data_IF_945275329407
#
_entry.id   IF_945275329407
#
_cell.length_a   1.000
_cell.length_b   1.000
_cell.length_c   1.000
_cell.angle_alpha   90.00
_cell.angle_beta   90.00
_cell.angle_gamma   90.00
#
_symmetry.space_group_name_H-M   'P 1'
#
loop_
_entity.id
_entity.type
_entity.pdbx_description
1 polymer ?
#
# COMPACT_ATOMS: atom_id res chain seq x y z
N UNK A 1 32.66 -11.42 -25.25
CA UNK A 1 31.30 -12.28 -25.35
C UNK A 1 30.43 -11.67 -26.02
N UNK A 2 29.65 -13.24 -26.84
CA UNK A 2 28.17 -13.02 -27.96
C UNK A 2 27.22 -13.78 -27.15
N UNK A 3 26.15 -12.90 -26.54
CA UNK A 3 24.71 -13.28 -26.04
C UNK A 3 24.17 -13.54 -27.46
N UNK A 4 23.23 -14.69 -27.31
CA UNK A 4 22.42 -15.44 -28.56
C UNK A 4 21.26 -15.90 -28.29
N UNK A 5 20.09 -15.49 -28.26
CA UNK A 5 18.70 -16.00 -27.93
C UNK A 5 18.58 -17.31 -29.23
N UNK A 6 18.42 -18.34 -28.64
CA UNK A 6 17.73 -19.65 -29.65
C UNK A 6 16.34 -19.84 -29.04
N UNK A 7 15.24 -20.00 -29.80
CA UNK A 7 14.36 -20.87 -29.82
C UNK A 7 14.38 -22.47 -29.87
N UNK A 8 14.31 -23.30 -29.02
CA UNK A 8 13.80 -24.56 -29.09
C UNK A 8 12.34 -25.02 -29.81
N UNK A 9 12.46 -25.96 -30.18
CA UNK A 9 10.89 -26.48 -31.25
C UNK A 9 9.70 -26.91 -29.90
N UNK A 10 10.10 -27.00 -28.70
CA UNK A 10 9.05 -26.71 -27.50
C UNK A 10 8.71 -26.09 -26.71
N UNK A 11 8.90 -25.03 -27.51
CA UNK A 11 8.04 -23.38 -26.81
C UNK A 11 8.69 -22.62 -25.91
N UNK A 12 9.73 -23.51 -25.20
CA UNK A 12 10.51 -22.65 -24.34
C UNK A 12 11.85 -21.87 -24.90
N UNK A 13 12.01 -20.60 -24.94
CA UNK A 13 13.01 -19.77 -25.62
C UNK A 13 14.39 -20.07 -24.24
N UNK A 14 15.68 -20.51 -24.25
CA UNK A 14 16.14 -20.32 -23.91
C UNK A 14 17.62 -19.34 -24.23
N UNK A 15 18.44 -18.91 -23.27
CA UNK A 15 19.58 -17.81 -23.64
C UNK A 15 20.86 -18.81 -23.60
N UNK A 16 21.83 -18.32 -24.46
CA UNK A 16 22.93 -19.48 -24.68
C UNK A 16 23.91 -18.54 -24.46
N UNK A 17 24.93 -18.05 -23.33
CA UNK A 17 25.71 -17.52 -23.69
C UNK A 17 27.30 -18.52 -24.17
N UNK A 18 27.67 -17.86 -25.07
CA UNK A 18 28.90 -18.58 -25.65
C UNK A 18 30.34 -17.50 -25.60
N UNK A 19 31.11 -18.24 -25.42
CA UNK A 19 33.04 -17.59 -25.65
C UNK A 19 33.36 -16.90 -27.45
N UNK A 20 34.08 -16.55 -27.15
CA UNK A 20 34.51 -15.46 -28.57
C UNK A 20 34.68 -16.84 -29.64
N UNK A 21 34.77 -18.39 -29.19
CA UNK A 21 35.14 -19.77 -29.88
C UNK A 21 33.75 -20.21 -30.27
N UNK A 22 32.98 -19.69 -29.69
CA UNK A 22 31.31 -20.20 -29.88
C UNK A 22 31.13 -20.97 -28.90
N UNK A 23 32.00 -22.04 -27.77
CA UNK A 23 31.40 -23.13 -26.75
C UNK A 23 30.78 -21.96 -26.01
N UNK A 24 29.50 -23.30 -25.85
CA UNK A 24 28.53 -22.96 -24.66
C UNK A 24 28.68 -23.00 -23.37
N UNK A 25 28.77 -21.79 -22.42
CA UNK A 25 29.54 -21.61 -21.36
C UNK A 25 28.49 -21.72 -20.23
N UNK A 26 27.13 -21.24 -20.61
CA UNK A 26 25.82 -21.17 -19.61
C UNK A 26 24.56 -21.04 -20.45
N UNK A 27 23.63 -21.80 -20.03
CA UNK A 27 22.15 -21.46 -20.22
C UNK A 27 21.12 -20.99 -19.81
N UNK A 28 20.21 -20.31 -19.88
CA UNK A 28 19.10 -20.18 -18.46
C UNK A 28 17.72 -20.29 -19.40
N UNK A 29 16.66 -20.40 -18.99
CA UNK A 29 15.33 -20.11 -19.78
C UNK A 29 15.32 -18.66 -19.51
N UNK A 30 14.74 -18.51 -20.88
CA UNK A 30 14.73 -16.71 -21.24
C UNK A 30 13.28 -16.17 -20.09
N UNK A 31 12.55 -17.21 -19.48
CA UNK A 31 11.68 -16.76 -17.99
C UNK A 31 12.54 -16.27 -17.47
N UNK A 32 13.22 -16.81 -17.02
CA UNK A 32 14.51 -16.56 -15.73
C UNK A 32 14.83 -14.49 -16.07
N UNK A 33 14.65 -14.20 -17.16
CA UNK A 33 14.79 -12.75 -17.81
C UNK A 33 13.51 -11.75 -18.19
N UNK A 34 12.61 -12.47 -18.07
CA UNK A 34 11.31 -11.08 -18.10
C UNK A 34 11.08 -10.60 -17.01
N UNK A 35 11.36 -9.00 -17.21
CA UNK A 35 11.36 -8.32 -15.94
C UNK A 35 9.82 -8.97 -14.95
N UNK A 36 9.91 -9.03 -13.75
CA UNK A 36 8.46 -9.39 -13.24
C UNK A 36 7.78 -8.13 -13.80
N UNK A 37 6.62 -8.09 -14.55
CA UNK A 37 5.84 -7.22 -14.61
C UNK A 37 5.25 -6.65 -13.68
N UNK A 38 5.38 -5.61 -13.27
CA UNK A 38 4.91 -5.06 -12.03
C UNK A 38 3.57 -4.53 -12.42
N UNK A 39 2.52 -5.10 -11.87
CA UNK A 39 1.32 -4.17 -12.08
C UNK A 39 0.58 -3.68 -10.80
N UNK A 40 0.46 -2.71 -10.71
CA UNK A 40 -0.18 -1.91 -9.31
C UNK A 40 -1.74 -1.50 -9.76
N UNK A 41 -2.48 -2.38 -9.16
CA UNK A 41 -3.89 -2.45 -10.12
C UNK A 41 -5.39 -1.70 -8.59
N UNK A 42 -3.97 -2.01 -7.81
CA UNK A 42 -5.05 -1.58 -6.01
C UNK A 42 -3.73 -1.10 -5.17
N UNK A 43 -3.86 0.21 -4.63
CA UNK A 43 -3.29 1.26 -3.83
C UNK A 43 -3.75 1.41 -2.20
N UNK A 44 -3.80 0.34 -1.47
CA UNK A 44 -4.33 0.85 -0.07
C UNK A 44 -3.55 2.40 0.34
N UNK A 45 -3.92 3.13 0.87
CA UNK A 45 -3.57 4.27 1.50
C UNK A 45 -4.44 4.49 3.31
N UNK A 46 -3.62 4.18 4.27
CA UNK A 46 -4.11 4.47 5.51
C UNK A 46 -4.10 6.21 5.58
N UNK A 47 -4.92 6.73 6.10
CA UNK A 47 -5.52 7.88 6.23
C UNK A 47 -6.34 7.91 7.99
N UNK A 48 -4.80 9.05 8.60
CA UNK A 48 -5.68 9.73 10.11
C UNK A 48 -5.83 10.93 9.91
N UNK A 49 -6.93 11.75 9.28
CA UNK A 49 -6.43 12.75 8.62
C UNK A 49 -5.55 14.05 8.81
N UNK A 50 -4.50 13.71 9.42
CA UNK A 50 -3.11 14.41 9.35
C UNK A 50 -2.82 14.80 7.72
N UNK A 51 -2.19 16.22 7.84
CA UNK A 51 -1.30 16.73 6.77
C UNK A 51 -0.87 15.69 6.36
N UNK A 52 0.18 14.89 6.69
CA UNK A 52 1.34 14.05 6.47
C UNK A 52 0.90 12.78 5.44
N UNK A 53 -0.74 12.04 6.08
CA UNK A 53 -1.35 11.42 4.96
C UNK A 53 -2.27 11.65 3.91
N UNK A 54 -2.45 12.82 4.30
CA UNK A 54 -2.79 13.63 2.96
C UNK A 54 -2.03 13.56 1.67
N UNK A 55 -0.72 14.09 2.29
CA UNK A 55 0.55 14.09 1.59
C UNK A 55 0.93 12.73 0.57
N UNK A 56 0.43 11.60 1.61
CA UNK A 56 0.74 10.00 0.89
C UNK A 56 -0.73 9.79 -0.10
N UNK A 57 -1.84 10.58 0.22
CA UNK A 57 -2.54 10.46 -0.88
C UNK A 57 -2.46 11.10 -2.16
N UNK A 58 -1.76 12.09 -2.25
CA UNK A 58 -1.37 12.57 -3.11
C UNK A 58 -0.52 12.01 -3.87
N UNK A 59 0.60 11.66 -3.60
CA UNK A 59 1.40 10.36 -4.17
C UNK A 59 0.60 8.90 -5.19
N UNK A 60 -0.08 8.44 -4.22
CA UNK A 60 -1.32 7.06 -4.36
C UNK A 60 -2.15 7.98 -6.02
N UNK A 61 -2.75 9.24 -5.59
CA UNK A 61 -3.63 9.25 -6.68
C UNK A 61 -2.59 9.85 -8.55
N UNK A 62 -1.37 10.14 -8.20
CA UNK A 62 -0.11 9.89 -8.64
C UNK A 62 -0.24 8.79 -9.72
N UNK A 63 0.25 7.81 -8.71
CA UNK A 63 0.55 6.31 -8.69
C UNK A 63 -0.74 6.06 -9.64
N UNK A 64 -2.07 6.14 -8.96
CA UNK A 64 -3.16 5.54 -9.33
C UNK A 64 -3.28 5.97 -11.16
N UNK A 65 -2.84 7.58 -11.15
CA UNK A 65 -3.51 7.70 -12.76
C UNK A 65 -2.08 7.01 -13.58
N UNK A 66 -1.08 7.37 -13.25
CA UNK A 66 0.01 6.29 -14.16
C UNK A 66 -0.15 5.20 -14.67
N UNK A 67 -0.58 4.05 -12.96
CA UNK A 67 -1.08 3.01 -13.55
C UNK A 67 -2.59 2.27 -13.57
N UNK A 68 -3.40 3.54 -14.37
CA UNK A 68 -4.92 2.75 -14.05
C UNK A 68 -5.45 2.25 -13.15
N UNK A 69 -5.08 2.31 -11.24
CA UNK A 69 -4.84 1.66 -10.62
C UNK A 69 -6.15 2.33 -9.79
N UNK A 70 -7.32 1.60 -8.77
CA UNK A 70 -8.19 1.70 -7.75
C UNK A 70 -7.33 2.29 -7.23
N UNK A 71 -8.14 3.60 -5.60
CA UNK A 71 -7.05 3.58 -4.37
C UNK A 71 -8.08 3.46 -3.68
N UNK A 72 -7.66 3.01 -2.52
CA UNK A 72 -8.46 2.01 -1.35
C UNK A 72 -8.11 3.47 -0.35
N UNK A 73 -8.92 4.40 -0.10
CA UNK A 73 -8.25 5.04 1.51
C UNK A 73 -9.07 4.15 2.74
N UNK A 74 -8.14 4.14 3.67
CA UNK A 74 -8.73 3.29 4.69
C UNK A 74 -8.51 4.43 5.78
N UNK A 75 -9.59 4.27 7.10
CA UNK A 75 -9.17 5.43 8.15
C UNK A 75 -9.99 4.18 9.69
N UNK A 76 -8.91 3.95 10.14
CA UNK A 76 -9.14 2.90 11.32
C UNK A 76 -9.41 3.65 12.97
N UNK A 77 -10.40 3.39 13.35
CA UNK A 77 -11.05 3.82 14.51
C UNK A 77 -10.77 2.84 15.52
N UNK A 78 -9.36 3.51 16.91
CA UNK A 78 -8.75 2.98 17.41
C UNK A 78 -9.42 2.61 19.17
N UNK A 79 -10.17 2.23 18.97
CA UNK A 79 -10.96 1.81 20.48
C UNK A 79 -10.06 2.30 21.78
N UNK A 80 -9.91 2.86 22.32
CA UNK A 80 -9.38 3.39 23.78
C UNK A 80 -9.66 2.38 24.73
N UNK A 81 -9.61 1.31 25.25
CA UNK A 81 -10.14 0.47 26.11
C UNK A 81 -9.36 1.23 27.53
N UNK A 82 -10.53 2.18 27.80
CA UNK A 82 -10.05 2.55 29.55
C UNK A 82 -10.00 1.46 30.55
N UNK A 83 -9.84 1.39 31.97
CA UNK A 83 -9.52 0.36 33.00
C UNK A 83 -11.03 0.27 33.38
N UNK A 84 -12.15 1.73 32.84
CA UNK A 84 -12.87 1.64 33.45
C UNK A 84 -14.48 0.75 32.81
N UNK A 85 -13.66 0.79 31.34
CA UNK A 85 -14.86 0.37 30.67
C UNK A 85 -15.53 -1.27 30.66
N UNK A 86 -14.52 -1.87 31.40
CA UNK A 86 -14.75 -3.06 32.14
C UNK A 86 -16.12 -3.46 33.20
N UNK A 87 -16.34 -2.28 33.53
CA UNK A 87 -17.35 -1.98 34.85
C UNK A 87 -18.64 -2.03 34.11
N UNK A 88 -18.85 -1.21 32.68
CA UNK A 88 -20.06 -1.32 31.97
C UNK A 88 -20.78 -2.45 31.40
N UNK A 89 -21.69 -2.65 30.79
CA UNK A 89 -21.79 -3.68 30.03
C UNK A 89 -21.49 -2.47 28.53
N UNK A 90 -20.74 -3.37 27.56
CA UNK A 90 -20.68 -2.38 26.52
C UNK A 90 -21.97 -1.43 25.81
N UNK A 91 -21.81 -0.48 25.70
CA UNK A 91 -22.81 0.11 25.19
C UNK A 91 -23.61 -0.17 23.96
N UNK A 92 -24.61 -0.37 23.65
CA UNK A 92 -25.49 -1.21 22.17
C UNK A 92 -24.49 -0.77 21.43
N UNK A 93 -23.09 -0.69 20.31
CA UNK A 93 -22.28 -0.11 20.07
C UNK A 93 -23.12 0.22 18.40
N UNK A 94 -24.36 0.08 18.30
CA UNK A 94 -24.92 -0.18 16.63
C UNK A 94 -25.46 0.57 16.22
N UNK A 95 -26.04 1.88 17.13
CA UNK A 95 -26.78 2.64 15.92
C UNK A 95 -25.52 4.28 15.92
N UNK A 96 -24.85 4.62 17.44
CA UNK A 96 -24.07 5.44 17.27
C UNK A 96 -22.57 5.68 16.18
N UNK A 97 -22.44 4.19 16.14
CA UNK A 97 -21.13 3.90 15.57
C UNK A 97 -21.55 3.66 14.03
N UNK A 98 -22.81 3.42 13.46
CA UNK A 98 -23.33 3.76 12.02
C UNK A 98 -22.94 5.16 11.88
N UNK A 99 -23.35 5.97 12.24
CA UNK A 99 -23.45 7.51 12.31
C UNK A 99 -22.22 8.09 12.30
N UNK A 100 -21.40 7.88 12.98
CA UNK A 100 -19.87 8.04 13.48
C UNK A 100 -19.14 7.47 12.04
N UNK A 101 -19.36 6.26 11.44
CA UNK A 101 -18.58 5.96 10.36
C UNK A 101 -19.09 6.40 9.16
N UNK A 102 -20.01 6.62 9.16
CA UNK A 102 -20.81 7.84 7.81
C UNK A 102 -20.16 8.92 7.53
N UNK A 103 -20.16 9.18 8.78
CA UNK A 103 -19.36 10.65 8.87
C UNK A 103 -18.04 10.66 8.21
N UNK A 104 -17.05 9.25 9.31
CA UNK A 104 -15.59 9.08 8.68
C UNK A 104 -15.54 8.66 7.15
N UNK A 105 -16.75 8.21 6.80
CA UNK A 105 -16.58 7.83 5.05
C UNK A 105 -16.96 9.17 4.41
N UNK A 106 -17.47 9.84 4.74
CA UNK A 106 -17.99 11.80 3.92
C UNK A 106 -16.74 12.24 4.05
N UNK A 107 -15.91 11.91 5.04
CA UNK A 107 -14.50 12.78 5.18
C UNK A 107 -13.23 12.51 4.07
N UNK A 108 -13.36 11.16 4.32
CA UNK A 108 -12.71 10.21 3.24
C UNK A 108 -12.81 11.12 1.94
N UNK A 109 -14.42 10.67 1.63
CA UNK A 109 -14.46 10.96 0.24
C UNK A 109 -14.48 12.76 -0.62
N UNK A 110 -14.40 13.88 0.79
CA UNK A 110 -13.76 14.85 0.61
C UNK A 110 -12.14 14.87 0.18
N UNK A 111 -11.57 13.61 0.82
CA UNK A 111 -10.06 14.20 0.85
C UNK A 111 -9.77 13.83 -0.69
N UNK A 112 -10.71 12.71 -1.80
CA UNK A 112 -10.26 12.74 -2.81
C UNK A 112 -11.37 13.32 -4.17
N UNK A 113 -12.53 13.87 -3.39
CA UNK A 113 -13.19 15.00 -4.49
C UNK A 113 -12.34 15.00 -5.65
N UNK A 114 -13.07 15.36 -6.58
CA UNK A 114 -12.45 15.53 -7.88
C UNK A 114 -11.03 15.52 -8.54
N UNK A 115 -10.85 13.92 -8.16
CA UNK A 115 -9.22 12.94 -8.44
C UNK A 115 -9.31 12.70 -9.95
N UNK A 116 -10.75 12.19 -10.05
CA UNK A 116 -10.83 11.49 -11.39
C UNK A 116 -10.06 10.12 -11.29
N UNK A 117 -9.77 9.62 -10.02
CA UNK A 117 -9.69 8.13 -9.84
C UNK A 117 -10.60 7.46 -9.22
N UNK A 118 -10.64 6.50 -9.49
CA UNK A 118 -11.66 5.36 -9.12
C UNK A 118 -11.35 4.99 -7.46
N UNK A 119 -11.85 5.11 -6.66
CA UNK A 119 -11.54 5.10 -5.08
C UNK A 119 -12.76 4.39 -4.55
N UNK A 120 -12.23 3.60 -3.47
CA UNK A 120 -13.22 2.87 -2.23
C UNK A 120 -12.73 3.43 -0.76
N UNK A 121 -13.73 3.44 0.14
CA UNK A 121 -13.30 4.69 1.22
C UNK A 121 -13.52 3.47 2.58
N UNK A 122 -13.00 2.94 3.28
CA UNK A 122 -12.81 1.78 3.91
C UNK A 122 -12.72 2.35 5.48
N UNK A 123 -14.02 2.45 6.30
CA UNK A 123 -13.48 2.60 7.90
C UNK A 123 -13.75 1.72 8.57
N UNK A 124 -12.67 0.91 9.33
CA UNK A 124 -12.48 0.22 10.68
C UNK A 124 -12.23 0.43 12.00
N UNK A 125 -12.95 -1.01 12.95
CA UNK A 125 -12.48 -0.74 14.17
C UNK A 125 -11.52 -1.20 14.58
N UNK A 126 -10.24 -1.61 15.27
CA UNK A 126 -9.20 -1.73 15.16
C UNK A 126 -7.76 -1.25 16.08
N UNK A 127 -7.38 -2.10 15.67
CA UNK A 127 -5.06 -1.69 15.90
C UNK A 127 -5.21 -1.29 14.76
N UNK A 128 -4.69 0.10 14.31
CA UNK A 128 -4.55 0.55 12.94
C UNK A 128 -3.48 -0.21 12.30
N UNK A 129 -2.33 -0.84 12.55
CA UNK A 129 -1.51 -1.42 11.94
C UNK A 129 -2.01 -2.57 11.68
N UNK A 130 -2.69 -3.43 12.80
CA UNK A 130 -3.24 -4.90 12.20
C UNK A 130 -4.42 -4.82 11.09
N UNK A 131 -5.49 -3.61 11.66
CA UNK A 131 -6.22 -4.09 10.42
C UNK A 131 -6.01 -3.25 8.51
N UNK A 132 -4.89 -2.31 8.63
CA UNK A 132 -4.51 -2.37 7.28
C UNK A 132 -3.65 -3.76 6.65
N UNK A 133 -3.16 -4.78 7.58
CA UNK A 133 -2.53 -5.28 6.87
C UNK A 133 -3.36 -6.10 6.35
N UNK A 134 -4.31 -6.63 7.17
CA UNK A 134 -5.96 -7.31 7.66
C UNK A 134 -6.33 -7.18 6.15
N UNK A 135 -6.73 -5.83 5.47
CA UNK A 135 -7.26 -5.25 4.86
C UNK A 135 -6.40 -5.75 3.04
N UNK A 136 -5.35 -5.13 3.63
CA UNK A 136 -4.22 -5.35 2.73
C UNK A 136 -4.39 -6.71 1.56
N UNK A 137 -4.40 -7.57 2.26
CA UNK A 137 -4.76 -8.99 2.61
C UNK A 137 -5.39 -9.50 1.74
N UNK A 138 -6.55 -9.05 2.54
CA UNK A 138 -8.14 -9.15 1.71
C UNK A 138 -8.67 -8.62 0.59
N UNK A 139 -8.35 -7.53 0.12
CA UNK A 139 -8.08 -6.78 -1.03
C UNK A 139 -7.46 -7.07 -1.71
N UNK A 140 -6.52 -8.24 -1.61
CA UNK A 140 -5.57 -8.15 -2.25
C UNK A 140 -4.55 -7.14 -3.38
N UNK A 141 -4.10 -6.08 -1.89
CA UNK A 141 -3.58 -4.65 -2.64
C UNK A 141 -1.69 -5.40 -2.86
N UNK A 142 -1.73 -4.43 -4.30
CA UNK A 142 -0.51 -4.86 -4.63
C UNK A 142 0.59 -3.82 -4.12
N UNK A 143 0.12 -2.69 -3.66
CA UNK A 143 0.86 -1.55 -2.43
C UNK A 143 0.44 -1.21 -1.53
N UNK A 144 1.12 -0.71 -0.70
CA UNK A 144 0.20 0.18 0.72
C UNK A 144 1.26 1.54 0.66
N UNK A 145 0.59 2.80 0.04
CA UNK A 145 1.32 4.01 0.73
C UNK A 145 1.14 4.79 2.07
N UNK A 146 1.62 4.97 2.23
CA UNK A 146 1.75 5.78 3.40
C UNK A 146 2.38 6.57 4.13
N UNK A 147 2.37 7.54 5.08
CA UNK A 147 3.35 8.64 5.59
C UNK A 147 4.36 7.97 6.38
N UNK A 148 5.31 8.43 6.59
CA UNK A 148 5.94 7.83 7.58
C UNK A 148 5.95 8.58 9.11
N UNK A 149 5.14 10.18 9.21
CA UNK A 149 4.88 10.19 10.47
C UNK A 149 3.06 10.35 10.26
N UNK A 150 2.40 10.33 11.48
CA UNK A 150 0.86 10.51 11.55
C UNK A 150 0.57 11.86 12.97
N UNK A 151 -0.71 11.89 12.74
CA UNK A 151 -1.27 13.01 14.17
C UNK A 151 0.26 13.52 14.88
N UNK A 152 0.46 11.74 15.61
CA UNK A 152 1.42 12.38 16.75
C UNK A 152 2.39 12.86 17.15
N UNK A 153 3.35 13.02 15.46
CA UNK A 153 4.49 13.19 15.16
C UNK A 153 6.04 13.53 15.85
N UNK A 154 6.26 12.21 16.37
CA UNK A 154 7.67 12.16 16.89
C UNK A 154 8.57 13.33 15.80
N UNK A 155 8.80 14.25 16.70
CA UNK A 155 10.52 15.15 16.06
C UNK A 155 11.58 14.79 15.69
N UNK A 156 11.50 13.29 16.05
CA UNK A 156 12.99 12.39 16.06
C UNK A 156 13.41 11.23 16.05
N UNK A 157 12.35 10.52 15.50
CA UNK A 157 11.84 9.09 14.71
C UNK A 157 11.77 9.23 13.42
N UNK A 158 12.47 8.54 12.51
CA UNK A 158 12.65 8.25 11.04
C UNK A 158 11.34 7.66 11.23
N UNK A 159 10.36 6.55 11.39
CA UNK A 159 9.16 6.48 11.39
C UNK A 159 8.50 6.54 12.74
N UNK A 160 7.33 6.68 12.32
CA UNK A 160 5.98 6.18 13.12
C UNK A 160 5.89 5.10 13.94
N UNK A 161 4.97 4.58 14.61
CA UNK A 161 5.28 3.50 15.21
C UNK A 161 3.94 2.62 14.46
N UNK A 162 2.65 3.15 13.97
CA UNK A 162 2.11 2.31 12.82
C UNK A 162 2.95 2.19 11.63
N UNK A 163 3.62 3.32 10.83
CA UNK A 163 4.26 3.12 9.70
C UNK A 163 5.28 1.78 9.86
N UNK A 164 6.28 1.58 11.08
CA UNK A 164 6.91 0.72 10.98
C UNK A 164 6.36 -0.83 11.33
N UNK A 165 5.43 -0.74 12.08
CA UNK A 165 4.88 -1.96 11.99
C UNK A 165 4.17 -2.99 10.53
N UNK A 166 3.48 -1.80 10.01
CA UNK A 166 3.19 -1.47 8.58
C UNK A 166 4.47 -1.79 7.79
N UNK A 167 5.38 -1.46 7.11
CA UNK A 167 6.19 -1.62 6.53
C UNK A 167 6.69 -2.88 6.56
N UNK A 168 6.99 -3.63 8.24
CA UNK A 168 7.49 -4.73 8.50
C UNK A 168 6.73 -5.93 8.38
N UNK A 169 5.36 -5.88 8.35
CA UNK A 169 4.61 -7.19 7.83
C UNK A 169 3.76 -7.06 7.10
N UNK A 170 3.84 -5.98 5.80
CA UNK A 170 2.87 -6.05 4.50
C UNK A 170 3.21 -6.78 3.78
N UNK A 171 2.23 -7.63 3.07
CA UNK A 171 1.73 -8.45 2.15
C UNK A 171 2.63 -8.26 1.12
N UNK A 172 2.44 -6.41 0.83
CA UNK A 172 2.99 -6.46 -0.93
C UNK A 172 4.14 -4.71 -0.41
N UNK A 173 4.32 -4.54 -1.65
CA UNK A 173 5.55 -3.38 -1.42
C UNK A 173 4.69 -2.42 -0.82
N UNK A 174 5.73 -1.47 -0.08
CA UNK A 174 5.56 0.00 0.59
C UNK A 174 5.81 0.45 0.10
N UNK A 175 5.48 1.99 -0.09
CA UNK A 175 6.12 3.03 -0.39
C UNK A 175 6.01 4.06 0.66
N UNK A 176 6.72 4.46 1.52
CA UNK A 176 6.63 5.60 2.49
C UNK A 176 6.70 6.90 2.23
N UNK A 177 5.88 7.86 2.44
CA UNK A 177 6.06 9.44 2.22
C UNK A 177 6.57 10.22 3.27
N UNK A 178 7.81 10.87 2.90
CA UNK A 178 7.89 12.08 5.01
C UNK A 178 7.09 12.88 3.85
N UNK A 179 7.00 13.33 5.30
CA UNK A 179 6.56 15.18 5.86
C UNK A 179 7.71 16.20 4.75
N UNK A 180 8.65 16.56 5.24
CA UNK A 180 9.42 17.40 4.75
C UNK A 180 10.71 17.18 4.05
N UNK A 181 10.12 16.07 2.95
CA UNK A 181 10.98 16.27 1.81
C UNK A 181 10.45 16.80 0.54
N UNK A 182 10.85 17.18 -0.47
CA UNK A 182 10.50 18.15 -1.52
C UNK A 182 9.64 17.16 -2.37
N UNK A 183 8.57 17.59 -2.74
CA UNK A 183 7.21 16.83 -3.55
C UNK A 183 8.52 17.13 -5.46
N UNK A 184 7.79 15.68 -5.70
CA UNK A 184 8.33 15.82 -7.20
C UNK A 184 7.23 14.89 -8.17
N UNK A 185 5.79 15.40 -7.43
CA UNK A 185 4.63 15.00 -8.26
C UNK A 185 4.02 16.08 -9.27
#
# INVERSE_FOLDING_TARGET
>A
MKTKTTSTSSGDAKLIVTDKAGHKLASAPASLMTPAQFHIRRILVPIDFSEHSQKALRYALAFARQFEAEVMLVHIVEQMVYPGDWMYPPLAATDFEAEKREKMISRLQALDAGSGIRTKHIVRLGRAWQEVIEIAQEMKCDMIILATHGYTGLKHALLGSVAEKIVRHAPCPVLTVRPEERDFL
#
